data_IF_101814347119
#
_entry.id   IF_101814347119
#
_cell.length_a   1.000
_cell.length_b   1.000
_cell.length_c   1.000
_cell.angle_alpha   90.00
_cell.angle_beta   90.00
_cell.angle_gamma   90.00
#
_symmetry.space_group_name_H-M   'P 1'
#
loop_
_entity.id
_entity.type
_entity.pdbx_description
1 polymer ?
#
# COMPACT_ATOMS: atom_id res chain seq x y z
N UNK A 1 4.26 5.36 -1.07
CA UNK A 1 5.31 6.28 -0.33
C UNK A 1 5.81 5.34 0.58
N UNK A 2 7.19 6.09 1.02
CA UNK A 2 7.69 6.38 2.13
C UNK A 2 7.84 7.70 3.22
N UNK A 3 7.61 7.58 4.60
CA UNK A 3 7.56 8.81 5.30
C UNK A 3 8.85 8.89 5.91
N UNK A 4 9.65 9.63 6.27
CA UNK A 4 10.81 9.69 7.33
C UNK A 4 10.23 10.30 8.51
N UNK A 5 10.63 9.16 9.36
CA UNK A 5 9.51 9.07 10.91
C UNK A 5 8.65 9.43 10.81
N UNK A 6 7.76 9.25 9.80
CA UNK A 6 6.07 9.42 10.02
C UNK A 6 6.10 11.05 9.47
N UNK A 7 6.72 11.50 9.21
CA UNK A 7 6.20 13.04 9.16
C UNK A 7 6.04 13.11 7.54
N UNK A 8 4.57 13.58 6.99
CA UNK A 8 3.55 13.61 5.84
C UNK A 8 4.67 14.55 4.51
N UNK A 9 5.22 15.20 4.78
CA UNK A 9 6.27 16.49 4.55
C UNK A 9 7.79 16.02 3.59
N UNK A 10 7.99 14.71 4.46
CA UNK A 10 9.13 13.81 3.75
C UNK A 10 8.57 12.42 3.41
N UNK A 11 7.52 12.60 2.20
CA UNK A 11 6.85 11.72 1.22
C UNK A 11 7.82 11.36 -0.11
N UNK A 12 8.57 10.24 0.31
CA UNK A 12 9.55 9.83 -1.22
C UNK A 12 8.41 8.86 -1.43
N UNK A 13 8.62 8.87 -2.85
CA UNK A 13 7.63 7.94 -3.93
C UNK A 13 8.97 7.10 -4.82
N UNK A 14 8.45 5.88 -4.13
CA UNK A 14 9.94 4.44 -4.49
C UNK A 14 9.02 4.41 -5.79
N UNK A 15 7.80 3.37 -6.04
CA UNK A 15 7.43 3.29 -6.87
C UNK A 15 5.73 4.09 -7.23
N UNK A 16 5.81 4.12 -8.72
CA UNK A 16 4.67 5.17 -8.87
C UNK A 16 3.34 4.17 -8.99
N UNK A 17 3.63 3.32 -9.35
CA UNK A 17 2.43 1.74 -9.31
C UNK A 17 2.64 0.58 -8.10
N UNK A 18 2.13 0.97 -7.61
CA UNK A 18 1.55 -0.08 -6.36
C UNK A 18 0.86 -1.15 -6.45
N UNK A 19 0.54 -1.36 -7.92
CA UNK A 19 -0.24 -3.22 -7.78
C UNK A 19 1.11 -3.89 -8.93
N UNK A 20 2.10 -3.29 -10.02
CA UNK A 20 2.67 -3.76 -9.97
C UNK A 20 3.76 -3.83 -9.01
N UNK A 21 3.83 -3.03 -7.97
CA UNK A 21 4.62 -3.43 -7.27
C UNK A 21 4.09 -4.81 -6.27
N UNK A 22 3.26 -4.75 -5.82
CA UNK A 22 2.31 -6.35 -5.02
C UNK A 22 2.58 -7.67 -5.74
N UNK A 23 2.44 -7.43 -7.43
CA UNK A 23 2.37 -8.87 -8.15
C UNK A 23 4.02 -8.71 -8.32
N UNK A 24 4.83 -7.71 -8.06
CA UNK A 24 6.42 -8.31 -8.09
C UNK A 24 6.98 -9.04 -6.50
N UNK A 25 6.43 -8.71 -5.86
CA UNK A 25 6.71 -9.44 -4.03
C UNK A 25 5.63 -10.85 -4.21
N UNK A 26 4.63 -11.01 -4.97
CA UNK A 26 4.19 -12.20 -5.59
C UNK A 26 5.32 -12.93 -6.24
N UNK A 27 5.91 -12.53 -6.82
CA UNK A 27 6.50 -13.52 -7.86
C UNK A 27 7.71 -13.71 -7.18
N UNK A 28 8.29 -12.91 -6.64
CA UNK A 28 9.72 -13.08 -5.94
C UNK A 28 9.30 -13.55 -4.54
N UNK A 29 7.95 -14.67 -4.32
CA UNK A 29 7.67 -15.69 -3.21
C UNK A 29 7.20 -14.74 -1.93
N UNK A 30 6.66 -13.74 -2.06
CA UNK A 30 6.39 -12.97 -0.89
C UNK A 30 4.84 -14.04 -0.36
N UNK A 31 5.19 -14.63 1.22
CA UNK A 31 3.97 -14.94 1.81
C UNK A 31 2.43 -14.26 2.16
N UNK A 32 3.12 -12.76 2.43
CA UNK A 32 2.22 -11.99 3.04
C UNK A 32 3.10 -10.79 2.27
N UNK A 33 1.70 -9.39 2.24
CA UNK A 33 2.08 -8.35 1.90
C UNK A 33 1.21 -7.46 2.96
N UNK A 34 1.87 -6.58 3.36
CA UNK A 34 1.47 -5.68 4.00
C UNK A 34 1.18 -4.29 3.84
N UNK A 35 0.14 -3.70 3.72
CA UNK A 35 -0.15 -2.08 3.22
C UNK A 35 -0.86 -1.53 4.39
N UNK A 36 0.09 -0.44 4.13
CA UNK A 36 -0.61 1.17 5.35
C UNK A 36 -1.06 2.13 4.18
N UNK A 37 -2.27 2.66 4.57
CA UNK A 37 -3.32 3.72 4.04
C UNK A 37 -2.41 5.05 4.91
N UNK A 38 -1.58 5.77 3.99
CA UNK A 38 -1.28 6.86 5.33
C UNK A 38 -1.86 8.19 4.66
N UNK A 39 -3.31 7.84 3.86
CA UNK A 39 -4.49 8.67 3.53
C UNK A 39 -5.02 8.61 4.57
N UNK A 40 -5.73 7.31 4.74
CA UNK A 40 -6.52 6.71 5.76
C UNK A 40 -6.47 7.56 7.03
N UNK A 41 -4.77 6.77 7.68
CA UNK A 41 -4.04 7.70 8.34
C UNK A 41 -4.48 8.80 9.03
N UNK A 42 -4.05 9.67 8.02
CA UNK A 42 -4.04 11.47 8.33
C UNK A 42 -5.44 11.65 8.02
N UNK A 43 -6.28 10.62 8.33
CA UNK A 43 -7.92 11.05 8.20
C UNK A 43 -8.82 11.58 7.16
N UNK A 44 -8.22 11.52 5.53
CA UNK A 44 -8.31 11.48 4.39
C UNK A 44 -9.14 9.63 4.03
N UNK A 45 -10.51 9.93 4.07
CA UNK A 45 -10.77 8.75 4.01
C UNK A 45 -10.93 8.51 2.58
N UNK A 46 -11.11 6.94 1.94
CA UNK A 46 -11.53 6.75 0.83
C UNK A 46 -10.68 7.45 -0.55
N UNK A 47 -9.45 7.70 -0.36
CA UNK A 47 -8.40 8.13 -1.14
C UNK A 47 -7.85 7.02 -1.99
N UNK A 48 -7.63 5.91 -0.81
CA UNK A 48 -6.48 4.63 -1.69
C UNK A 48 -7.47 3.59 -1.69
N UNK A 49 -8.52 3.67 -1.14
CA UNK A 49 -9.83 2.40 -1.37
C UNK A 49 -9.49 1.46 -2.76
N UNK A 50 -10.10 2.37 -3.74
CA UNK A 50 -10.01 1.54 -5.20
C UNK A 50 -9.16 0.91 -5.50
N UNK A 51 -7.61 1.85 -4.81
CA UNK A 51 -6.06 0.98 -5.39
C UNK A 51 -6.01 -0.01 -4.58
N UNK A 52 -6.40 -0.33 -3.54
CA UNK A 52 -6.27 -0.96 -2.58
C UNK A 52 -6.91 -2.39 -3.02
N UNK A 53 -8.55 -2.31 -3.74
CA UNK A 53 -9.18 -3.43 -4.27
C UNK A 53 -8.66 -4.14 -5.29
N UNK A 54 -8.13 -3.05 -6.25
CA UNK A 54 -7.61 -3.07 -7.22
C UNK A 54 -6.29 -4.05 -7.24
N UNK A 55 -5.48 -3.87 -6.40
CA UNK A 55 -4.24 -4.56 -5.62
C UNK A 55 -4.50 -6.48 -5.13
N UNK A 56 -5.84 -6.28 -4.17
CA UNK A 56 -6.06 -7.66 -3.71
C UNK A 56 -6.92 -8.12 -4.79
N UNK A 57 -7.09 -7.51 -5.87
CA UNK A 57 -7.73 -8.97 -7.16
C UNK A 57 -6.35 -8.83 -7.85
N UNK A 58 -5.14 -8.27 -7.79
CA UNK A 58 -4.20 -8.75 -8.66
C UNK A 58 -2.94 -9.30 -8.52
N UNK A 59 -3.38 -9.96 -7.15
CA UNK A 59 -2.43 -10.63 -6.21
C UNK A 59 -3.51 -12.13 -5.93
N UNK A 60 -2.98 -13.13 -5.24
CA UNK A 60 -3.54 -14.12 -4.65
C UNK A 60 -2.71 -14.24 -3.12
N UNK A 61 -1.73 -13.90 -2.91
CA UNK A 61 -0.57 -13.71 -1.95
C UNK A 61 -2.10 -12.68 -0.53
N UNK A 62 -1.97 -13.23 0.33
CA UNK A 62 -2.98 -12.75 1.28
C UNK A 62 -2.21 -11.28 1.82
N UNK A 63 -3.33 -10.38 1.65
CA UNK A 63 -2.60 -8.98 2.62
C UNK A 63 -2.95 -8.52 3.29
N UNK A 64 -2.38 -8.32 4.57
CA UNK A 64 -2.85 -7.04 6.23
C UNK A 64 -2.92 -5.48 5.41
N UNK A 65 -4.09 -5.12 6.00
CA UNK A 65 -4.14 -3.81 5.81
C UNK A 65 -4.46 -2.93 7.09
N UNK A 66 -3.24 -1.92 7.05
CA UNK A 66 -3.41 -0.79 8.22
C UNK A 66 -3.87 0.78 7.64
N UNK A 67 -3.59 1.59 8.68
CA UNK A 67 -3.90 3.00 8.12
C UNK A 67 -5.02 3.70 8.35
N UNK A 68 -5.62 4.14 9.09
CA UNK A 68 -7.51 5.06 9.17
C UNK A 68 -8.54 4.17 9.35
N UNK A 69 -8.27 2.81 10.11
CA UNK A 69 -9.17 2.04 10.35
C UNK A 69 -10.62 2.87 10.76
#
# INVERSE_FOLDING_TARGET
VRLSQGKENTSHIYNMNPIEQAKFFEKEGCERIHIVDLDAAFGRRDVNKQTILDIRKSISTPIELGGGI
#
